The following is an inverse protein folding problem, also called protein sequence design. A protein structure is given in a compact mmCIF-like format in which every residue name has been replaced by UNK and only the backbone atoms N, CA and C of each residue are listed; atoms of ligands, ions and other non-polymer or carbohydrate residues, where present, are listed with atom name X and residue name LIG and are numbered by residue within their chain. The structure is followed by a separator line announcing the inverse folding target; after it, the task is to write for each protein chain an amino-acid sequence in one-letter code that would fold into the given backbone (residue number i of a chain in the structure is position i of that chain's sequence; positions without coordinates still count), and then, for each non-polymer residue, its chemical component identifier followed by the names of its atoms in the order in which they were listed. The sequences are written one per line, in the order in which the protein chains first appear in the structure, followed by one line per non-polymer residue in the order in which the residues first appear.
data_IF_949968397735
#
_entry.id   IF_949968397735
#
_cell.length_a   1.000
_cell.length_b   1.000
_cell.length_c   1.000
_cell.angle_alpha   90.00
_cell.angle_beta   90.00
_cell.angle_gamma   90.00
#
_symmetry.space_group_name_H-M   'P 1'
#
loop_
_entity.id
_entity.type
_entity.pdbx_description
1 polymer ?
#
# COMPACT_ATOMS: atom_id res chain seq x y z
N UNK A 1 -25.79 16.47 -9.78
CA UNK A 1 -25.21 15.87 -8.76
C UNK A 1 -24.63 16.70 -7.46
N UNK A 2 -25.16 16.68 -5.93
CA UNK A 2 -24.75 18.50 -5.59
C UNK A 2 -23.07 17.87 -5.18
N UNK A 3 -22.10 19.07 -4.87
CA UNK A 3 -20.80 18.68 -4.58
C UNK A 3 -20.39 18.46 -3.53
N UNK A 4 -21.51 18.94 -2.67
CA UNK A 4 -21.30 18.17 -1.02
C UNK A 4 -21.23 17.09 -0.45
N UNK A 5 -22.02 16.39 -1.35
CA UNK A 5 -22.54 14.55 -1.16
C UNK A 5 -21.07 14.07 -1.53
N UNK A 6 -19.90 14.48 -2.18
CA UNK A 6 -18.55 13.89 -2.54
C UNK A 6 -17.72 13.80 -1.52
N UNK A 7 -17.52 15.02 -0.69
CA UNK A 7 -16.41 15.42 0.46
C UNK A 7 -17.32 14.81 1.67
N UNK A 8 -19.15 14.75 1.82
CA UNK A 8 -19.24 13.76 3.02
C UNK A 8 -18.76 12.63 2.65
N UNK A 9 -18.43 11.92 1.48
CA UNK A 9 -18.33 10.55 1.22
C UNK A 9 -16.78 10.33 2.06
N UNK A 10 -16.30 11.38 1.60
CA UNK A 10 -14.75 10.79 2.01
C UNK A 10 -14.74 11.34 3.43
N UNK A 11 -15.22 12.04 4.17
CA UNK A 11 -15.36 12.07 5.43
C UNK A 11 -15.73 11.11 6.43
N UNK A 12 -16.92 10.15 5.77
CA UNK A 12 -17.23 9.02 6.04
C UNK A 12 -16.00 7.96 5.96
N UNK A 13 -15.27 7.77 5.27
CA UNK A 13 -14.38 7.24 4.67
C UNK A 13 -13.27 7.13 6.04
N UNK A 14 -13.18 8.10 6.01
CA UNK A 14 -12.06 8.63 7.18
C UNK A 14 -12.45 7.69 8.43
N UNK A 15 -13.81 8.63 8.66
CA UNK A 15 -14.17 7.57 10.04
C UNK A 15 -14.32 6.32 10.33
N UNK A 16 -14.73 5.79 9.11
CA UNK A 16 -14.96 4.32 9.09
C UNK A 16 -13.81 3.64 9.54
N UNK A 17 -12.78 4.59 8.96
CA UNK A 17 -11.29 4.36 9.21
C UNK A 17 -10.75 4.42 10.88
N UNK A 18 -11.05 5.51 11.64
CA UNK A 18 -10.77 5.35 13.04
C UNK A 18 -11.62 4.67 13.70
N UNK A 19 -12.88 4.01 13.45
CA UNK A 19 -13.52 3.23 14.04
C UNK A 19 -13.32 2.19 14.10
N UNK A 20 -12.61 1.30 12.62
CA UNK A 20 -11.42 0.06 12.37
C UNK A 20 -10.69 -0.01 13.49
N UNK A 21 -9.88 1.02 13.10
CA UNK A 21 -9.01 1.30 14.48
C UNK A 21 -8.88 0.94 15.72
N UNK A 22 -10.36 1.70 16.52
CA UNK A 22 -10.70 1.49 17.78
C UNK A 22 -10.62 0.08 17.87
N UNK A 23 -12.13 -0.64 17.41
CA UNK A 23 -12.28 -1.95 17.23
C UNK A 23 -11.18 -2.81 17.60
N UNK A 24 -9.54 -2.92 16.47
CA UNK A 24 -9.05 -3.70 16.80
C UNK A 24 -8.20 -3.37 17.81
N UNK A 25 -8.21 -2.16 18.29
CA UNK A 25 -7.05 -1.71 19.47
C UNK A 25 -8.15 -2.31 20.47
N UNK A 26 -9.42 -2.45 20.69
CA UNK A 26 -10.18 -3.24 22.35
C UNK A 26 -9.75 -4.76 21.85
N UNK A 27 -9.15 -5.47 21.37
CA UNK A 27 -9.02 -6.88 21.01
C UNK A 27 -10.40 -8.05 20.54
N UNK A 28 -11.02 -6.83 19.97
CA UNK A 28 -12.15 -7.87 19.48
C UNK A 28 -12.31 -8.86 18.69
N UNK A 29 -11.33 -8.95 17.90
CA UNK A 29 -10.98 -9.99 17.06
C UNK A 29 -9.54 -10.12 17.00
N UNK A 30 -8.75 -11.43 16.51
CA UNK A 30 -7.79 -11.79 16.42
C UNK A 30 -7.39 -11.51 15.22
N UNK A 31 -5.95 -10.75 14.88
CA UNK A 31 -5.45 -11.09 13.67
C UNK A 31 -5.50 -11.28 12.22
N UNK A 32 -5.75 -12.46 12.30
CA UNK A 32 -5.94 -13.76 11.73
C UNK A 32 -7.45 -13.96 11.01
N UNK A 33 -8.41 -13.46 11.80
CA UNK A 33 -9.89 -13.36 12.28
C UNK A 33 -10.32 -12.27 10.49
N UNK A 34 -9.86 -12.70 9.63
CA UNK A 34 -10.54 -11.44 8.11
C UNK A 34 -11.49 -12.01 8.47
N UNK A 35 -12.76 -12.62 8.32
CA UNK A 35 -14.20 -13.02 8.05
C UNK A 35 -15.15 -12.09 9.31
N UNK A 36 -14.59 -11.74 10.52
CA UNK A 36 -15.10 -11.15 11.56
C UNK A 36 -14.69 -9.52 11.17
N UNK A 37 -13.65 -9.86 11.24
CA UNK A 37 -12.89 -8.04 10.57
C UNK A 37 -13.94 -7.33 9.53
N UNK A 38 -14.32 -8.19 8.38
CA UNK A 38 -15.51 -7.84 7.43
C UNK A 38 -17.28 -7.04 7.86
N UNK A 39 -16.91 -7.66 8.94
CA UNK A 39 -18.19 -7.06 9.96
C UNK A 39 -17.86 -5.93 10.33
N UNK A 40 -16.92 -4.84 10.25
CA UNK A 40 -16.58 -3.70 10.46
C UNK A 40 -16.58 -2.90 9.33
N UNK A 41 -17.31 -1.49 9.15
CA UNK A 41 -17.84 -0.99 8.15
C UNK A 41 -17.22 -0.60 7.42
N UNK A 42 -15.75 -0.47 7.65
CA UNK A 42 -14.51 0.17 6.64
C UNK A 42 -14.29 -1.22 6.00
N UNK A 43 -13.97 -2.08 6.51
CA UNK A 43 -13.60 -2.95 5.87
C UNK A 43 -14.83 -4.03 4.88
N UNK A 44 -15.82 -3.92 5.61
CA UNK A 44 -17.01 -4.34 4.53
C UNK A 44 -17.16 -3.96 3.48
N UNK A 45 -17.06 -2.67 3.06
CA UNK A 45 -17.32 -1.50 2.50
C UNK A 45 -15.98 -1.62 1.37
N UNK A 46 -14.70 -1.65 1.67
CA UNK A 46 -13.68 -1.93 0.97
C UNK A 46 -13.82 -3.70 0.03
N UNK A 47 -14.06 -4.55 0.84
CA UNK A 47 -14.54 -6.25 0.22
C UNK A 47 -15.43 -5.94 -0.99
N UNK A 48 -16.27 -5.10 -0.71
CA UNK A 48 -17.41 -4.67 -1.86
C UNK A 48 -16.78 -4.04 -2.84
N UNK A 49 -16.39 -2.77 -2.54
CA UNK A 49 -15.50 -1.97 -3.43
C UNK A 49 -14.54 -2.95 -4.22
N UNK A 50 -13.42 -3.18 -3.89
CA UNK A 50 -12.37 -3.80 -4.25
C UNK A 50 -12.58 -5.46 -4.69
N UNK A 51 -13.02 -6.21 -3.94
CA UNK A 51 -13.12 -7.49 -4.31
C UNK A 51 -14.34 -8.04 -5.27
N UNK A 52 -15.63 -7.61 -4.79
CA UNK A 52 -16.91 -7.99 -5.01
C UNK A 52 -17.42 -6.89 -6.78
N UNK A 53 -16.89 -5.75 -6.58
CA UNK A 53 -16.77 -5.16 -7.60
C UNK A 53 -15.97 -5.00 -8.54
N UNK A 54 -14.68 -5.59 -8.05
CA UNK A 54 -13.35 -5.85 -9.40
C UNK A 54 -12.62 -4.08 -9.13
N UNK A 55 -12.33 -3.56 -7.79
CA UNK A 55 -12.15 -2.35 -7.53
C UNK A 55 -10.22 -2.44 -8.00
N UNK A 56 -10.06 -3.80 -7.57
CA UNK A 56 -8.61 -4.47 -7.37
C UNK A 56 -8.04 -4.22 -8.96
N UNK A 57 -8.65 -4.20 -10.19
CA UNK A 57 -8.34 -4.01 -11.44
C UNK A 57 -7.35 -2.71 -11.41
N UNK A 58 -7.45 -2.36 -10.74
CA UNK A 58 -6.80 -0.44 -10.74
C UNK A 58 -5.83 -0.21 -9.60
N UNK A 59 -5.21 -1.60 -9.33
CA UNK A 59 -4.28 -1.39 -7.96
C UNK A 59 -3.43 -2.67 -7.55
N UNK A 60 -3.74 -3.38 -8.70
CA UNK A 60 -2.88 -4.70 -9.04
C UNK A 60 -1.70 -4.17 -10.37
N UNK A 61 -0.67 -4.42 -9.52
CA UNK A 61 0.27 -5.07 -10.17
C UNK A 61 1.13 -6.52 -10.15
N UNK A 62 2.11 -6.72 -11.09
CA UNK A 62 2.73 -7.96 -10.94
C UNK A 62 4.16 -8.08 -10.97
N UNK A 63 4.98 -9.04 -10.36
CA UNK A 63 6.41 -9.14 -9.96
C UNK A 63 6.88 -8.70 -11.77
N UNK A 64 6.67 -9.38 -12.65
CA UNK A 64 7.17 -9.00 -13.90
C UNK A 64 7.06 -7.89 -14.02
N UNK A 65 5.69 -6.73 -14.59
CA UNK A 65 5.90 -5.34 -14.54
C UNK A 65 7.01 -4.10 -13.27
N UNK A 66 7.34 -5.11 -12.25
CA UNK A 66 8.20 -4.15 -11.40
C UNK A 66 9.74 -4.66 -11.48
N UNK A 67 10.35 -5.59 -12.44
CA UNK A 67 11.45 -6.10 -13.02
C UNK A 67 12.04 -4.90 -13.52
N UNK A 68 11.39 -3.72 -14.24
CA UNK A 68 12.26 -2.44 -14.51
C UNK A 68 12.98 -1.42 -13.34
N UNK A 69 12.22 -1.87 -12.06
CA UNK A 69 13.01 -0.94 -10.50
C UNK A 69 14.25 -1.88 -10.26
N UNK A 70 15.23 -1.20 -9.17
CA UNK A 70 16.21 -2.07 -8.53
C UNK A 70 15.19 -1.85 -7.38
N UNK A 71 16.00 -3.32 -6.54
CA UNK A 71 15.59 -3.47 -5.13
C UNK A 71 16.58 -3.19 -4.35
N UNK A 72 16.53 -3.49 -3.31
CA UNK A 72 17.81 -3.36 -1.89
C UNK A 72 17.16 -3.31 -0.60
N UNK A 73 17.89 -3.81 -0.18
CA UNK A 73 17.59 -3.54 1.74
C UNK A 73 19.38 -3.00 2.34
N UNK A 74 18.40 -2.79 3.50
CA UNK A 74 19.94 -2.00 3.92
C UNK A 74 19.82 -2.32 5.78
N UNK A 75 20.66 -2.22 6.19
CA UNK A 75 21.10 -2.32 7.66
C UNK A 75 22.04 -1.93 8.11
N UNK A 76 21.75 -1.56 9.37
CA UNK A 76 22.81 -0.97 10.62
C UNK A 76 23.31 -1.87 11.35
N UNK A 77 24.95 -1.84 11.07
CA UNK A 77 25.77 -3.23 11.22
C UNK A 77 26.76 -3.17 12.60
N UNK A 78 26.93 -3.35 13.53
CA UNK A 78 27.99 -3.36 14.36
C UNK A 78 28.95 -3.42 14.38
N UNK A 79 30.42 -3.48 14.78
CA UNK A 79 31.04 -3.15 14.63
C UNK A 79 32.17 -4.47 13.49
N UNK A 80 32.00 -5.49 14.34
CA UNK A 80 32.09 -6.73 13.86
C UNK A 80 31.61 -7.94 13.21
N UNK A 81 29.86 -7.17 12.83
CA UNK A 81 28.86 -7.79 12.52
C UNK A 81 29.54 -7.82 10.69
N UNK A 82 29.17 -9.65 11.00
CA UNK A 82 29.51 -10.13 9.27
C UNK A 82 28.58 -9.59 8.25
N UNK A 83 29.14 -8.57 6.95
CA UNK A 83 27.79 -8.42 5.93
C UNK A 83 27.85 -9.15 4.58
N UNK A 84 27.06 -9.69 5.33
CA UNK A 84 26.70 -11.11 3.87
C UNK A 84 25.11 -11.39 3.55
N UNK A 85 24.75 -12.27 3.12
CA UNK A 85 23.34 -12.41 2.24
C UNK A 85 22.83 -12.80 2.96
N UNK A 86 23.06 -13.21 3.94
CA UNK A 86 22.20 -13.73 5.24
C UNK A 86 21.76 -13.07 6.53
N UNK A 87 22.38 -11.89 6.22
CA UNK A 87 22.08 -10.22 7.37
C UNK A 87 21.03 -9.79 6.51
N UNK A 88 20.83 -9.75 5.35
CA UNK A 88 19.68 -9.36 4.56
C UNK A 88 18.32 -10.10 4.51
N UNK A 89 18.49 -11.63 4.88
CA UNK A 89 16.85 -12.18 5.10
C UNK A 89 16.39 -12.09 6.22
N UNK A 90 14.83 -11.95 6.17
CA UNK A 90 14.39 -11.63 8.06
C UNK A 90 14.71 -13.24 8.40
N UNK A 91 14.96 -12.82 9.63
CA UNK A 91 14.66 -14.26 10.55
C UNK A 91 13.65 -14.12 11.92
N UNK A 92 13.22 -14.96 12.43
CA UNK A 92 12.32 -14.87 13.39
C UNK A 92 12.90 -14.55 14.70
N UNK A 93 13.85 -14.94 14.87
CA UNK A 93 14.49 -14.79 16.25
C UNK A 93 15.37 -13.21 16.18
N UNK A 94 15.40 -12.19 15.38
CA UNK A 94 15.90 -10.80 15.30
C UNK A 94 14.52 -10.19 15.04
N UNK A 95 13.05 -10.68 14.92
CA UNK A 95 12.29 -10.05 14.84
C UNK A 95 11.40 -9.57 16.31
N UNK A 96 11.79 -8.64 17.00
CA UNK A 96 11.71 -9.12 18.18
C UNK A 96 10.10 -7.60 18.61
N UNK A 97 10.10 -6.47 17.36
CA UNK A 97 9.28 -5.57 17.76
C UNK A 97 8.02 -6.03 16.32
N UNK A 98 6.89 -5.19 16.35
CA UNK A 98 5.78 -5.36 15.52
C UNK A 98 6.72 -4.17 14.68
N UNK A 99 5.96 -4.55 13.44
CA UNK A 99 6.50 -3.82 12.22
C UNK A 99 4.72 -3.43 11.60
N UNK A 100 4.51 -2.67 10.19
CA UNK A 100 3.61 -2.09 10.04
C UNK A 100 2.45 -3.02 9.37
N UNK A 101 3.23 -3.69 9.27
CA UNK A 101 2.32 -4.83 8.26
C UNK A 101 1.93 -6.39 8.90
N UNK A 102 3.38 -6.47 9.73
CA UNK A 102 3.53 -7.66 10.41
C UNK A 102 3.67 -7.87 11.80
N UNK A 103 3.17 -8.41 12.90
CA UNK A 103 3.41 -8.66 14.33
C UNK A 103 4.59 -8.97 14.22
N UNK A 104 5.54 -8.88 15.52
CA UNK A 104 6.73 -9.66 16.01
C UNK A 104 6.92 -11.27 15.55
N UNK A 105 8.12 -11.30 14.94
CA UNK A 105 8.25 -13.06 14.81
C UNK A 105 7.72 -13.58 12.99
N UNK A 106 7.12 -12.57 12.49
CA UNK A 106 7.01 -12.65 10.89
C UNK A 106 8.18 -12.42 9.93
N UNK A 107 8.32 -13.28 9.43
CA UNK A 107 9.72 -13.50 8.27
C UNK A 107 9.07 -13.14 6.85
N UNK A 108 8.87 -11.85 7.01
CA UNK A 108 8.39 -11.37 5.22
C UNK A 108 9.56 -9.82 4.94
N UNK A 109 9.72 -10.13 3.97
CA UNK A 109 10.82 -9.28 3.38
C UNK A 109 10.76 -8.49 2.65
N UNK A 110 11.10 -7.11 3.57
CA UNK A 110 10.51 -5.95 3.55
C UNK A 110 11.75 -4.79 2.62
N UNK A 111 11.60 -4.55 1.44
CA UNK A 111 12.78 -3.81 0.67
C UNK A 111 12.77 -2.57 -0.14
N UNK A 112 13.09 -1.48 -0.10
CA UNK A 112 12.99 -0.58 -1.13
C UNK A 112 12.92 -1.00 -2.76
N UNK A 113 12.08 -0.01 -3.06
CA UNK A 113 12.17 -0.26 -4.75
C UNK A 113 12.00 1.20 -5.32
N UNK A 114 12.58 1.04 -6.64
CA UNK A 114 12.97 2.43 -7.32
C UNK A 114 14.06 2.74 -8.50
N UNK A 115 14.61 3.89 -8.73
CA UNK A 115 15.74 3.53 -8.89
C UNK A 115 17.01 3.69 -8.36
N UNK A 116 18.28 2.92 -8.67
CA UNK A 116 19.20 2.98 -7.58
C UNK A 116 19.38 4.09 -6.44
N UNK A 117 19.33 5.67 -6.70
CA UNK A 117 19.24 6.79 -6.14
C UNK A 117 18.41 6.55 -4.73
N UNK A 118 17.18 6.21 -5.20
CA UNK A 118 15.58 5.78 -4.23
C UNK A 118 16.02 4.97 -3.29
N UNK A 119 16.34 3.58 -3.52
CA UNK A 119 16.94 2.47 -3.17
C UNK A 119 17.85 2.91 -1.89
N UNK A 120 18.72 3.53 -2.00
CA UNK A 120 19.95 3.79 -0.94
C UNK A 120 19.34 4.38 -0.28
N UNK A 121 18.58 6.05 -0.82
CA UNK A 121 18.50 7.01 0.14
C UNK A 121 16.76 6.13 1.13
N UNK A 122 16.00 5.12 0.42
CA UNK A 122 15.22 4.87 1.18
C UNK A 122 15.65 3.73 2.07
N UNK A 123 16.19 2.65 1.92
CA UNK A 123 16.82 2.03 2.93
C UNK A 123 17.60 2.39 4.79
N UNK A 124 18.07 3.92 4.14
CA UNK A 124 19.27 4.54 4.76
C UNK A 124 17.96 5.20 5.70
N UNK A 125 17.09 5.64 5.49
CA UNK A 125 15.94 6.38 5.94
C UNK A 125 15.08 5.74 6.52
N UNK A 126 14.81 4.69 6.26
CA UNK A 126 13.80 3.20 7.05
C UNK A 126 14.95 2.12 8.20
N UNK A 127 16.06 2.40 7.87
CA UNK A 127 16.59 1.91 9.18
C UNK A 127 17.09 3.05 10.20
N UNK A 128 16.45 4.32 9.88
CA UNK A 128 17.16 5.83 11.08
C UNK A 128 18.66 5.59 10.77
N UNK A 129 19.36 5.87 9.82
CA UNK A 129 20.78 5.55 9.73
C UNK A 129 21.33 7.19 9.78
N UNK A 130 22.32 6.94 10.88
CA UNK A 130 22.64 8.60 11.52
C UNK A 130 24.44 8.58 10.70
N UNK A 131 25.13 9.70 10.57
CA UNK A 131 26.10 10.05 10.70
C UNK A 131 27.15 9.17 11.37
N UNK A 132 28.02 8.72 10.55
CA UNK A 132 29.20 7.80 11.88
C UNK A 132 28.32 6.25 12.42
N UNK A 133 27.11 6.10 11.39
CA UNK A 133 26.86 4.27 11.54
C UNK A 133 27.17 3.61 10.42
N UNK A 134 27.87 2.28 10.60
CA UNK A 134 28.42 1.60 9.80
C UNK A 134 26.89 0.81 9.39
N UNK A 135 26.68 0.90 7.73
CA UNK A 135 25.86 0.60 6.96
C UNK A 135 26.09 -0.65 5.70
N UNK A 136 25.75 -1.66 6.08
CA UNK A 136 25.15 -2.80 5.04
C UNK A 136 24.45 -2.49 4.16
N UNK A 137 24.74 -2.78 2.50
CA UNK A 137 23.04 -2.11 1.95
C UNK A 137 23.27 -3.58 0.62
N UNK A 138 22.43 -4.28 0.36
CA UNK A 138 22.51 -5.20 -0.47
C UNK A 138 21.51 -5.26 -1.74
N UNK A 139 21.66 -5.47 -2.86
CA UNK A 139 20.90 -5.55 -3.87
C UNK A 139 20.22 -7.26 -4.15
N UNK A 140 18.28 -6.86 -4.35
CA UNK A 140 17.97 -8.09 -4.72
C UNK A 140 17.19 -7.76 -6.03
N UNK A 141 17.18 -9.77 -6.32
CA UNK A 141 16.16 -9.53 -7.90
C UNK A 141 15.07 -10.71 -7.43
N UNK A 142 13.83 -10.38 -7.88
CA UNK A 142 12.80 -11.48 -7.89
C UNK A 142 13.33 -12.55 -8.42
N UNK A 143 12.29 -13.76 -8.24
CA UNK A 143 12.55 -14.91 -9.02
C UNK A 143 11.83 -14.71 -10.43
N UNK A 144 12.49 -15.60 -11.76
CA UNK A 144 12.06 -15.71 -12.71
C UNK A 144 10.67 -16.14 -12.86
N UNK A 145 10.62 -17.47 -12.04
CA UNK A 145 9.24 -18.06 -11.94
C UNK A 145 8.32 -17.62 -10.99
N UNK A 146 8.45 -16.75 -10.43
CA UNK A 146 7.31 -15.55 -9.93
C UNK A 146 6.96 -14.37 -10.37
N UNK A 147 6.97 -14.25 -11.40
CA UNK A 147 6.73 -13.26 -12.11
C UNK A 147 5.55 -12.76 -12.22
N UNK A 148 4.51 -13.63 -12.46
CA UNK A 148 3.02 -13.50 -12.39
C UNK A 148 1.93 -13.53 -11.25
N UNK A 149 2.76 -13.59 -9.94
CA UNK A 149 2.46 -13.50 -9.23
C UNK A 149 2.22 -11.61 -8.88
N UNK A 150 0.72 -11.30 -7.75
CA UNK A 150 0.30 -10.32 -8.25
C UNK A 150 0.39 -9.32 -6.52
N UNK A 151 0.70 -8.18 -6.40
CA UNK A 151 0.68 -7.48 -5.53
C UNK A 151 -0.29 -6.31 -5.46
N UNK A 152 -0.37 -5.43 -4.34
CA UNK A 152 -1.61 -4.77 -3.98
C UNK A 152 -0.30 -3.46 -3.81
N UNK A 153 -0.86 -2.26 -4.86
CA UNK A 153 -0.32 -1.50 -4.76
C UNK A 153 -1.02 0.29 -4.02
N UNK A 154 -0.59 0.22 -2.74
CA UNK A 154 -1.39 1.62 -2.00
C UNK A 154 -0.51 2.66 -2.83
N UNK A 155 -0.11 2.82 -3.56
CA UNK A 155 0.65 4.61 -3.95
C UNK A 155 0.01 4.69 -5.34
N UNK A 156 -0.76 3.95 -6.02
CA UNK A 156 -1.50 4.83 -7.00
C UNK A 156 -2.12 6.27 -7.25
N UNK A 157 -2.16 6.47 -6.13
CA UNK A 157 -2.83 7.74 -6.03
C UNK A 157 -2.13 8.83 -4.62
N UNK A 158 -0.75 8.86 -4.74
CA UNK A 158 0.09 8.91 -3.86
C UNK A 158 0.07 10.87 -4.83
N UNK A 159 0.37 10.88 -6.58
CA UNK A 159 0.57 12.33 -6.07
C UNK A 159 -0.76 12.96 -6.51
N UNK A 160 -2.06 12.09 -6.01
CA UNK A 160 -3.29 12.98 -6.20
C UNK A 160 -4.10 13.47 -5.12
N UNK A 161 -4.37 14.82 -5.20
CA UNK A 161 -4.91 15.12 -3.51
C UNK A 161 -6.46 14.80 -4.02
N UNK A 162 -7.06 14.61 -2.76
CA UNK A 162 -8.55 14.54 -2.83
C UNK A 162 -9.57 15.62 -3.29
N UNK A 163 -9.10 16.88 -3.37
CA UNK A 163 -9.97 17.78 -4.23
C UNK A 163 -9.56 17.44 -5.80
N UNK A 164 -8.52 17.27 -6.08
CA UNK A 164 -8.53 17.09 -7.66
C UNK A 164 -9.03 15.45 -8.17
N UNK A 165 -8.76 14.36 -7.35
CA UNK A 165 -9.96 13.11 -7.74
C UNK A 165 -11.48 13.61 -7.42
N UNK A 166 -11.64 14.39 -6.51
CA UNK A 166 -13.01 15.17 -6.44
C UNK A 166 -13.69 16.00 -8.01
N UNK A 167 -12.36 16.38 -9.00
CA UNK A 167 -12.66 17.47 -9.58
C UNK A 167 -12.61 16.25 -10.64
N UNK A 168 -11.99 15.55 -10.86
CA UNK A 168 -11.98 14.25 -11.97
C UNK A 168 -13.39 13.93 -12.20
N UNK A 169 -13.53 13.20 -11.18
CA UNK A 169 -15.11 12.93 -10.78
C UNK A 169 -16.16 13.47 -11.53
N UNK A 170 -16.42 15.14 -10.97
CA UNK A 170 -16.95 15.85 -11.27
C UNK A 170 -16.91 16.12 -12.79
N UNK A 171 -16.14 16.92 -13.25
CA UNK A 171 -15.80 16.65 -14.67
C UNK A 171 -16.05 15.54 -15.42
N UNK A 172 -16.00 14.37 -15.27
CA UNK A 172 -16.38 13.19 -16.01
C UNK A 172 -17.82 12.68 -16.31
N UNK A 173 -18.50 13.07 -14.79
CA UNK A 173 -19.85 12.90 -14.74
C UNK A 173 -20.59 14.27 -15.57
N UNK A 174 -19.89 15.54 -15.94
CA UNK A 174 -20.59 16.47 -16.58
C UNK A 174 -20.52 15.93 -17.91
N UNK A 175 -19.47 15.38 -18.25
CA UNK A 175 -19.12 14.40 -19.54
C UNK A 175 -20.18 13.18 -20.07
N UNK A 176 -20.09 12.61 -18.87
CA UNK A 176 -21.57 11.19 -19.27
C UNK A 176 -22.36 11.99 -19.50
N UNK A 177 -22.87 13.34 -18.78
CA UNK A 177 -24.01 13.69 -18.77
C UNK A 177 -24.59 14.38 -20.17
N UNK A 178 -24.01 15.11 -20.88
CA UNK A 178 -23.86 15.65 -22.72
C UNK A 178 -23.82 14.28 -23.31
N UNK A 179 -22.90 13.79 -23.05
CA UNK A 179 -23.08 11.94 -24.04
C UNK A 179 -24.18 11.31 -23.87
N UNK A 180 -24.58 11.22 -22.56
CA UNK A 180 -26.41 10.66 -22.23
C UNK A 180 -27.57 11.36 -23.31
N UNK A 181 -27.36 12.77 -23.05
CA UNK A 181 -28.23 13.67 -24.44
C UNK A 181 -28.24 13.51 -25.66
N UNK A 182 -26.77 13.23 -26.09
CA UNK A 182 -26.39 12.95 -27.71
C UNK A 182 -26.93 11.71 -27.53
N UNK A 183 -26.78 10.71 -27.20
CA UNK A 183 -26.73 9.24 -27.52
C UNK A 183 -28.25 8.85 -27.09
N UNK A 184 -29.59 9.98 -26.87
CA UNK A 184 -31.05 9.63 -26.43
C UNK A 184 -31.89 10.42 -27.46
N UNK A 185 -30.76 11.57 -28.07
CA UNK A 185 -31.59 12.01 -29.33
C UNK A 185 -31.70 11.24 -30.43
N UNK A 186 -30.48 10.33 -30.59
CA UNK A 186 -30.27 9.02 -31.62
C UNK A 186 -30.71 8.06 -31.58
N UNK A 187 -30.85 7.42 -30.56
CA UNK A 187 -31.43 6.23 -29.87
C UNK A 187 -32.15 6.19 -29.20
N UNK A 188 -33.07 7.11 -28.62
CA UNK A 188 -34.13 6.76 -27.66
C UNK A 188 -33.01 7.10 -26.31
N UNK A 189 -33.90 7.77 -25.46
CA UNK A 189 -33.95 7.47 -23.92
C UNK A 189 -33.46 6.55 -22.93
N UNK A 190 -34.07 5.31 -23.34
CA UNK A 190 -33.74 3.77 -22.85
C UNK A 190 -32.03 3.82 -22.63
N UNK A 191 -31.77 3.98 -23.96
CA UNK A 191 -30.44 3.71 -24.28
C UNK A 191 -28.95 4.72 -23.91
N UNK A 192 -29.88 5.79 -23.56
CA UNK A 192 -28.97 6.88 -23.23
C UNK A 192 -28.83 6.95 -21.84
N UNK A 193 -29.75 6.22 -21.32
CA UNK A 193 -29.97 6.03 -19.59
C UNK A 193 -29.03 4.99 -18.83
N UNK A 194 -29.34 3.57 -19.49
CA UNK A 194 -28.25 2.28 -19.47
C UNK A 194 -26.93 2.85 -19.94
N UNK A 195 -26.31 3.16 -20.92
CA UNK A 195 -25.19 4.11 -20.93
C UNK A 195 -24.17 4.58 -20.08
N UNK A 196 -25.57 5.92 -20.02
CA UNK A 196 -24.98 6.81 -18.24
C UNK A 196 -24.93 6.37 -16.96
N UNK A 197 -25.83 5.70 -16.28
CA UNK A 197 -25.68 4.51 -15.05
C UNK A 197 -24.59 3.98 -15.69
N UNK A 198 -24.39 3.57 -16.12
CA UNK A 198 -22.91 2.34 -16.71
C UNK A 198 -21.64 2.79 -16.36
N UNK A 199 -21.22 3.81 -16.95
CA UNK A 199 -20.12 4.76 -17.22
C UNK A 199 -19.97 5.59 -15.64
N UNK A 200 -21.43 5.95 -15.11
CA UNK A 200 -21.19 6.58 -13.97
C UNK A 200 -20.49 5.60 -12.65
N UNK A 201 -21.36 4.41 -12.21
CA UNK A 201 -20.72 3.83 -11.81
C UNK A 201 -19.18 3.45 -12.09
N UNK A 202 -19.02 2.98 -13.06
CA UNK A 202 -17.27 3.08 -13.60
C UNK A 202 -16.89 3.77 -12.98
N UNK A 203 -17.26 5.41 -12.83
CA UNK A 203 -16.22 6.64 -12.73
C UNK A 203 -16.12 6.66 -11.36
N UNK A 204 -17.64 6.24 -10.33
CA UNK A 204 -17.72 6.17 -8.69
C UNK A 204 -17.06 5.08 -8.50
N UNK A 205 -16.38 4.15 -9.20
CA UNK A 205 -15.44 2.55 -8.74
C UNK A 205 -14.00 3.28 -8.72
N UNK A 206 -13.93 4.08 -9.74
CA UNK A 206 -12.92 4.29 -9.69
C UNK A 206 -12.26 5.42 -8.60
N UNK A 207 -13.38 6.50 -8.60
CA UNK A 207 -12.94 7.36 -7.41
C UNK A 207 -13.22 6.62 -6.27
N UNK A 208 -13.71 5.89 -6.11
CA UNK A 208 -14.07 5.48 -4.55
C UNK A 208 -12.28 4.28 -4.76
N UNK A 209 -12.05 3.37 -5.23
CA UNK A 209 -10.65 2.98 -5.39
C UNK A 209 -9.37 3.89 -5.11
N UNK A 210 -9.22 4.64 -5.76
CA UNK A 210 -8.12 6.07 -5.71
C UNK A 210 -8.37 7.06 -3.97
N UNK A 211 -9.61 6.85 -3.77
CA UNK A 211 -9.97 7.54 -2.27
C UNK A 211 -9.72 6.74 -1.25
N UNK A 212 -9.74 5.20 -1.17
CA UNK A 212 -8.97 4.42 -0.67
C UNK A 212 -7.87 4.24 -0.34
N UNK A 213 -7.31 4.61 -1.69
CA UNK A 213 -5.74 4.06 -1.57
C UNK A 213 -4.68 5.39 -1.48
N UNK A 214 -5.62 6.33 -1.54
CA UNK A 214 -5.31 7.75 -0.98
C UNK A 214 -4.83 7.77 0.70
N UNK A 215 -6.75 7.57 1.08
CA UNK A 215 -6.26 7.39 2.74
C UNK A 215 -5.59 6.18 3.12
N UNK A 216 -5.24 5.06 2.52
CA UNK A 216 -4.52 4.15 3.16
C UNK A 216 -2.77 4.29 2.73
N UNK A 217 -2.65 5.42 1.70
CA UNK A 217 -1.46 5.72 2.30
C UNK A 217 -1.35 6.71 3.36
N UNK A 218 -1.83 7.92 3.00
CA UNK A 218 -1.62 8.83 3.92
C UNK A 218 -1.56 8.32 5.45
N UNK A 219 -2.78 7.11 5.88
CA UNK A 219 -2.72 6.80 7.00
C UNK A 219 -1.42 6.08 7.28
N UNK A 220 -0.72 5.31 6.53
CA UNK A 220 0.36 4.74 6.97
C UNK A 220 1.62 5.75 7.03
N UNK A 221 1.80 6.42 7.09
CA UNK A 221 2.79 8.15 7.20
C UNK A 221 2.15 8.35 8.15
N UNK A 222 1.51 8.20 8.87
CA UNK A 222 0.99 8.93 10.74
C UNK A 222 2.17 8.54 11.27
N UNK A 223 3.01 9.53 11.75
CA UNK A 223 4.00 8.64 12.80
C UNK A 223 3.61 8.43 14.08
N UNK A 224 3.75 7.54 14.67
CA UNK A 224 3.44 7.61 15.83
C UNK A 224 4.52 7.68 16.99
N UNK A 225 3.95 8.59 18.25
CA UNK A 225 4.63 8.90 18.96
C UNK A 225 5.19 8.36 19.68
N UNK A 226 5.78 8.49 20.64
CA UNK A 226 6.82 7.63 21.50
C UNK A 226 5.83 6.97 22.37
N UNK A 227 5.16 7.48 22.99
CA UNK A 227 3.74 7.55 23.62
C UNK A 227 2.67 6.66 23.34
N UNK A 228 2.43 6.41 21.87
CA UNK A 228 1.79 5.77 21.27
C UNK A 228 1.74 4.34 21.38
N UNK A 229 0.78 3.26 21.55
CA UNK A 229 0.63 1.84 21.50
C UNK A 229 1.36 1.41 19.87
N UNK A 230 1.90 0.98 19.54
CA UNK A 230 2.45 0.75 18.15
C UNK A 230 1.44 -0.56 17.87
N UNK A 231 1.09 -1.51 18.90
CA UNK A 231 0.51 -2.58 18.55
C UNK A 231 -0.92 -2.62 17.95
N UNK A 232 -1.85 -1.44 18.60
CA UNK A 232 -2.73 -0.67 18.15
C UNK A 232 -2.72 0.32 16.61
N UNK A 233 -1.55 1.04 16.84
CA UNK A 233 -1.33 2.00 15.50
C UNK A 233 -1.32 1.13 14.10
N UNK A 234 -0.44 -0.87 14.33
CA UNK A 234 -0.87 -1.27 13.57
C UNK A 234 -1.18 -2.23 13.00
N UNK A 235 -2.10 -2.28 14.03
CA UNK A 235 -3.13 -3.70 13.90
C UNK A 235 -3.95 -2.96 12.53
N UNK A 236 -4.91 -1.84 12.39
CA UNK A 236 -5.42 -2.10 11.21
C UNK A 236 -4.59 -2.59 9.72
N UNK A 237 -3.33 -2.20 9.93
CA UNK A 237 -2.45 -2.35 8.54
C UNK A 237 -2.13 -3.79 8.68
N UNK A 238 -2.02 -4.88 9.54
CA UNK A 238 -1.55 -5.55 9.79
C UNK A 238 -2.81 -6.77 9.42
N UNK A 239 -3.75 -6.26 9.63
CA UNK A 239 -5.43 -6.46 9.09
C UNK A 239 -5.70 -6.62 7.62
N UNK A 240 -5.13 -5.37 7.46
CA UNK A 240 -5.41 -5.40 5.79
C UNK A 240 -4.25 -6.19 5.18
N UNK A 241 -2.58 -6.48 5.79
CA UNK A 241 -2.01 -7.58 5.49
C UNK A 241 -2.21 -8.88 5.20
N UNK A 242 -3.16 -9.74 6.56
CA UNK A 242 -4.26 -10.44 6.13
C UNK A 242 -5.21 -10.54 5.33
N UNK A 243 -5.49 -9.80 5.35
CA UNK A 243 -6.96 -9.55 4.53
C UNK A 243 -6.33 -9.81 3.05
N UNK A 244 -5.68 -9.21 2.38
CA UNK A 244 -4.82 -9.52 1.32
C UNK A 244 -4.15 -10.67 1.15
N UNK A 245 -3.32 -11.54 2.04
CA UNK A 245 -3.05 -12.36 2.00
C UNK A 245 -4.24 -13.61 1.33
N UNK A 246 -5.40 -13.40 2.65
CA UNK A 246 -6.90 -14.06 2.20
C UNK A 246 -7.51 -14.31 0.49
N UNK A 247 -7.01 -12.71 -0.07
CA UNK A 247 -7.33 -13.42 -1.20
C UNK A 247 -6.02 -13.99 -2.24
N UNK A 248 -4.90 -14.39 -2.23
CA UNK A 248 -3.92 -14.75 -2.58
C UNK A 248 -2.80 -13.61 -2.97
N UNK A 249 -3.14 -12.38 -2.90
CA UNK A 249 -1.46 -11.55 -3.30
C UNK A 249 -0.57 -11.88 -2.71
N UNK A 250 0.73 -11.61 -2.99
CA UNK A 250 2.20 -11.99 -2.46
C UNK A 250 2.53 -10.73 -1.86
N UNK A 251 2.28 -9.59 -2.03
CA UNK A 251 3.21 -8.62 -1.25
C UNK A 251 2.19 -7.40 -1.37
N UNK A 252 2.58 -5.98 -1.25
CA UNK A 252 2.12 -4.55 -1.39
C UNK A 252 2.79 -3.45 -1.51
N UNK A 253 3.02 -2.79 -1.84
CA UNK A 253 3.50 -1.66 -2.65
C UNK A 253 2.89 -0.70 -1.76
N UNK A 254 4.40 0.51 -1.38
CA UNK A 254 3.70 1.39 -0.15
C UNK A 254 4.67 2.51 0.07
N UNK A 255 4.51 3.54 -0.35
CA UNK A 255 5.20 4.76 0.07
C UNK A 255 6.39 4.56 1.31
N UNK A 256 7.84 5.28 1.54
CA UNK A 256 8.57 5.32 2.42
C UNK A 256 7.84 6.38 3.89
N UNK A 257 7.76 6.54 4.49
CA UNK A 257 6.93 7.01 5.88
C UNK A 257 8.54 7.93 5.97
N UNK A 258 9.91 7.78 5.48
CA UNK A 258 10.99 8.21 6.03
C UNK A 258 11.78 9.13 5.24
N UNK A 259 10.91 8.63 4.00
CA UNK A 259 11.82 9.29 2.85
C UNK A 259 11.15 9.84 1.57
N UNK A 260 11.62 11.21 0.89
CA UNK A 260 10.34 11.61 0.17
C UNK A 260 10.68 10.83 -1.13
N UNK A 261 11.90 10.24 -1.40
CA UNK A 261 12.34 9.69 -2.47
C UNK A 261 11.88 8.00 -2.77
N UNK A 262 11.28 7.09 -3.52
CA UNK A 262 11.80 5.78 -3.36
C UNK A 262 10.09 5.63 -2.97
N UNK A 263 9.73 3.79 -2.99
CA UNK A 263 8.94 3.32 -2.68
C UNK A 263 9.22 1.67 -1.60
N UNK A 264 8.57 1.56 -0.74
CA UNK A 264 8.57 -0.03 -0.12
C UNK A 264 7.79 -0.72 -0.72
N UNK A 265 8.67 -2.08 -0.51
CA UNK A 265 7.65 -3.54 -1.02
C UNK A 265 7.44 -4.17 0.10
N UNK A 266 6.78 -5.04 0.16
CA UNK A 266 7.04 -5.98 1.72
C UNK A 266 6.12 -7.31 0.83
N UNK A 267 7.00 -8.45 0.70
CA UNK A 267 6.59 -9.47 -0.05
C UNK A 267 6.29 -10.43 1.33
N UNK A 268 5.72 -10.98 1.75
CA UNK A 268 4.81 -12.19 2.65
C UNK A 268 5.36 -13.44 2.45
N UNK A 269 6.18 -13.89 0.72
CA UNK A 269 7.15 -14.65 1.69
C UNK A 269 8.64 -14.55 0.98
N UNK A 270 9.50 -14.27 1.80
CA UNK A 270 11.16 -14.01 1.57
C UNK A 270 11.73 -14.87 0.68
N UNK A 271 11.04 -15.98 0.19
CA UNK A 271 11.68 -16.67 -0.94
C UNK A 271 11.46 -16.00 -2.46
N UNK A 272 10.55 -14.74 -2.42
CA UNK A 272 10.00 -14.38 -3.58
C UNK A 272 11.03 -13.34 -4.50
N UNK A 273 12.24 -13.04 -3.87
CA UNK A 273 13.25 -12.45 -4.09
C UNK A 273 14.31 -12.76 -3.26
N UNK A 274 15.50 -13.12 -4.08
CA UNK A 274 16.81 -13.39 -3.01
C UNK A 274 17.85 -12.17 -3.61
N UNK A 275 19.03 -12.24 -2.59
CA UNK A 275 19.80 -10.95 -2.42
C UNK A 275 20.95 -11.72 -4.11
N UNK A 276 21.68 -10.30 -4.33
CA UNK A 276 22.51 -10.54 -5.61
C UNK A 276 23.18 -9.33 -5.46
N UNK A 277 24.44 -9.41 -6.44
CA UNK A 277 25.86 -8.80 -6.56
C UNK A 277 26.68 -8.36 -5.12
N UNK A 278 27.38 -7.18 -5.72
CA UNK A 278 28.20 -7.01 -4.15
C UNK A 278 27.49 -6.09 -3.28
N UNK A 279 27.41 -6.61 -2.13
CA UNK A 279 27.19 -6.31 -0.82
C UNK A 279 28.19 -5.37 -0.51
N UNK A 280 27.55 -3.96 -0.38
CA UNK A 280 27.87 -2.33 -0.30
C UNK A 280 28.34 -2.90 1.77
N UNK A 281 28.87 -2.10 1.99
CA UNK A 281 29.38 -1.78 3.61
C UNK A 281 30.79 -0.73 3.73
N UNK A 282 29.75 0.54 3.86
CA UNK A 282 30.05 1.93 4.38
C UNK A 282 30.25 2.45 5.71
N UNK A 283 30.62 3.56 5.97
CA UNK A 283 30.23 4.34 6.57
C UNK A 283 29.40 5.90 6.57
N UNK A 284 27.91 5.73 7.19
CA UNK A 284 27.02 6.93 6.91
C UNK A 284 27.95 8.32 6.77
N UNK A 285 28.24 8.85 6.01
CA UNK A 285 29.09 10.62 5.90
C UNK A 285 27.87 11.39 6.34
N UNK A 286 27.95 12.71 6.44
CA UNK A 286 26.90 14.00 5.99
C UNK A 286 27.04 14.15 4.87
N UNK A 287 26.32 14.49 4.18
CA UNK A 287 26.00 15.38 2.72
C UNK A 287 25.76 16.83 2.70
#
# INVERSE_FOLDING_TARGET
MEFGKIKKSEEAIKESWSEFREKLAQEQYALNDVDKAKECIFLKVYDDIFNQNSGFDYKITTIGELQEFSLGRGAILNETELCDYERFIPKKEFINQDNRFSPSGIEWLYLAIGNESEIHQCAQAECRANNGDRFGFCHFNFNNSQLNLKLVDLTISDNISYDDLNIILEQNIKTEYKKRKKIAKMCGEDLGAYWYEKNVKNLLKKWSVYTYAKLLSEQIFLPINDTDNRSIMYAPFQMMAQYYISLGYCGIIYGSTVSKVGRNIVLFDKSIAHPVGSIENYMIEEN
#
